data_IF_705036159405
#
_entry.id   IF_705036159405
#
_cell.length_a   1.000
_cell.length_b   1.000
_cell.length_c   1.000
_cell.angle_alpha   90.00
_cell.angle_beta   90.00
_cell.angle_gamma   90.00
#
_symmetry.space_group_name_H-M   'P 1'
#
loop_
_entity.id
_entity.type
_entity.pdbx_description
1 polymer ?
#
# COMPACT_ATOMS: atom_id res chain seq x y z
N UNK A 1 -8.13 -35.71 -27.81
CA UNK A 1 -7.90 -34.75 -28.62
C UNK A 1 -8.41 -33.03 -28.03
N UNK A 2 -8.07 -32.18 -28.55
CA UNK A 2 -8.23 -30.83 -28.85
C UNK A 2 -10.08 -30.97 -29.06
N UNK A 3 -11.01 -29.55 -28.63
CA UNK A 3 -11.09 -28.51 -28.07
C UNK A 3 -12.17 -28.17 -27.24
N UNK A 4 -12.42 -26.98 -26.38
CA UNK A 4 -11.66 -25.55 -26.78
C UNK A 4 -12.48 -24.67 -27.82
N UNK A 5 -13.50 -23.69 -27.68
CA UNK A 5 -14.04 -23.06 -26.66
C UNK A 5 -15.63 -23.13 -26.24
N UNK A 6 -16.24 -22.15 -25.61
CA UNK A 6 -16.10 -20.45 -25.34
C UNK A 6 -16.90 -20.03 -23.91
N UNK A 7 -16.72 -19.11 -23.89
CA UNK A 7 -17.44 -18.20 -22.90
C UNK A 7 -18.70 -17.42 -22.79
N UNK A 8 -19.90 -17.15 -22.25
CA UNK A 8 -20.36 -16.36 -22.33
C UNK A 8 -21.50 -15.52 -21.49
N UNK A 9 -21.53 -14.69 -20.94
CA UNK A 9 -23.01 -13.81 -20.20
C UNK A 9 -23.29 -14.33 -19.02
N UNK A 10 -23.45 -13.94 -17.42
CA UNK A 10 -24.29 -13.43 -17.22
C UNK A 10 -23.98 -11.87 -16.23
N UNK A 11 -24.88 -11.00 -16.95
CA UNK A 11 -25.42 -9.89 -16.05
C UNK A 11 -26.53 -9.33 -16.29
N UNK A 12 -27.02 -8.44 -15.45
CA UNK A 12 -28.64 -8.39 -14.92
C UNK A 12 -29.07 -9.56 -14.11
N UNK A 13 -30.11 -9.44 -13.52
CA UNK A 13 -30.99 -8.44 -12.92
C UNK A 13 -31.38 -8.67 -11.45
N UNK A 14 -31.80 -8.18 -10.07
CA UNK A 14 -33.10 -7.53 -10.86
C UNK A 14 -33.69 -6.55 -9.69
N UNK A 15 -34.44 -5.55 -9.87
CA UNK A 15 -35.63 -4.94 -9.36
C UNK A 15 -35.81 -4.41 -8.07
N UNK A 16 -35.34 -3.70 -7.33
CA UNK A 16 -36.66 -2.36 -6.69
C UNK A 16 -37.81 -2.99 -5.85
N UNK A 17 -37.81 -1.85 -4.50
CA UNK A 17 -38.87 -1.26 -4.04
C UNK A 17 -39.69 -2.10 -2.68
N UNK A 18 -39.62 -1.00 -1.89
CA UNK A 18 -40.81 -0.52 -1.08
C UNK A 18 -41.19 0.65 -0.15
N UNK A 19 -41.73 1.14 -0.09
CA UNK A 19 -41.70 2.82 1.01
C UNK A 19 -41.81 2.46 1.99
N UNK A 20 -41.47 2.80 2.80
CA UNK A 20 -41.61 3.11 4.46
C UNK A 20 -41.63 4.52 4.51
N UNK A 21 -42.58 5.79 5.42
CA UNK A 21 -42.65 6.57 5.43
C UNK A 21 -43.23 7.43 6.84
N UNK A 22 -42.32 7.73 7.98
CA UNK A 22 -42.55 8.24 9.20
C UNK A 22 -42.22 9.42 9.86
N UNK A 23 -42.75 10.38 10.03
CA UNK A 23 -42.41 11.94 11.12
C UNK A 23 -40.96 11.40 12.18
N UNK A 24 -40.64 12.05 12.41
CA UNK A 24 -40.46 13.71 12.35
C UNK A 24 -40.97 14.60 13.51
N UNK A 25 -39.41 15.31 14.09
CA UNK A 25 -39.27 16.20 14.75
C UNK A 25 -38.49 16.94 14.51
N UNK A 26 -38.45 18.64 15.43
CA UNK A 26 -38.04 19.42 14.85
C UNK A 26 -36.89 19.83 16.54
N UNK A 27 -35.68 20.57 15.70
CA UNK A 27 -35.03 21.95 16.50
C UNK A 27 -34.10 21.80 18.01
N UNK A 28 -33.62 22.34 18.31
CA UNK A 28 -32.67 23.64 17.53
C UNK A 28 -31.52 23.65 17.43
N UNK A 29 -31.35 24.54 16.72
CA UNK A 29 -29.58 24.55 16.52
C UNK A 29 -28.44 25.41 17.16
N UNK A 30 -27.37 24.97 17.60
CA UNK A 30 -26.31 25.95 18.54
C UNK A 30 -25.42 26.11 17.38
N UNK A 31 -25.13 27.76 17.00
CA UNK A 31 -24.04 28.42 16.30
C UNK A 31 -22.89 28.42 17.44
N UNK A 32 -22.07 27.60 16.93
CA UNK A 32 -20.67 28.09 17.40
C UNK A 32 -19.64 28.16 16.11
N UNK A 33 -19.11 29.45 16.17
CA UNK A 33 -18.48 30.11 14.79
C UNK A 33 -17.19 30.09 15.24
N UNK A 34 -16.45 29.56 16.14
CA UNK A 34 -15.07 29.81 15.39
C UNK A 34 -14.52 28.80 14.79
N UNK A 35 -13.37 29.59 13.84
CA UNK A 35 -12.65 28.75 12.20
C UNK A 35 -11.73 27.58 13.38
N UNK A 36 -11.27 26.92 12.88
CA UNK A 36 -9.91 25.98 13.30
C UNK A 36 -9.06 26.36 13.15
N UNK A 37 -7.96 26.51 14.54
CA UNK A 37 -6.53 27.08 14.09
C UNK A 37 -5.90 26.41 13.44
N UNK A 38 -5.11 26.87 12.45
CA UNK A 38 -4.16 26.12 11.67
C UNK A 38 -2.70 25.73 12.49
N UNK A 39 -2.82 24.82 12.76
CA UNK A 39 -1.78 23.25 13.48
C UNK A 39 0.02 24.78 12.72
N UNK A 40 0.85 24.62 13.77
CA UNK A 40 2.08 25.11 13.16
C UNK A 40 2.99 24.35 11.71
N UNK A 41 2.94 25.15 10.88
CA UNK A 41 3.91 24.44 9.74
C UNK A 41 5.56 24.03 10.05
N UNK A 42 5.43 22.37 10.26
CA UNK A 42 6.95 22.07 10.36
C UNK A 42 7.48 22.12 9.58
N UNK A 43 7.28 22.07 8.21
CA UNK A 43 7.57 22.21 7.17
C UNK A 43 7.87 23.58 6.22
N UNK A 44 8.89 24.05 6.64
CA UNK A 44 9.42 25.62 5.58
C UNK A 44 10.69 25.20 5.40
N UNK A 45 11.05 24.39 4.23
CA UNK A 45 12.39 24.26 3.37
C UNK A 45 11.93 25.58 2.22
N UNK A 46 13.52 26.08 2.24
CA UNK A 46 13.16 27.70 1.23
C UNK A 46 13.69 26.53 -0.64
N UNK A 47 12.70 26.80 -0.88
CA UNK A 47 12.95 26.59 -2.81
C UNK A 47 13.14 27.88 -3.64
N UNK A 48 14.45 28.10 -3.44
CA UNK A 48 15.00 29.32 -4.60
C UNK A 48 14.35 29.01 -5.41
N UNK A 49 14.14 29.87 -6.75
CA UNK A 49 13.25 29.72 -7.78
C UNK A 49 15.03 30.37 -8.75
N UNK A 50 14.77 29.57 -9.99
CA UNK A 50 15.86 30.12 -11.24
C UNK A 50 15.08 30.18 -12.25
N UNK A 51 14.60 30.80 -13.07
CA UNK A 51 13.96 30.49 -14.01
C UNK A 51 14.82 30.31 -15.19
N UNK A 52 14.33 28.95 -16.30
CA UNK A 52 15.08 29.42 -17.90
C UNK A 52 13.98 28.40 -18.63
N UNK A 53 13.88 29.01 -19.84
CA UNK A 53 13.51 28.69 -20.84
C UNK A 53 12.30 27.46 -21.29
N UNK A 54 11.02 28.41 -21.91
CA UNK A 54 9.74 27.59 -22.22
C UNK A 54 10.44 27.29 -23.36
N UNK A 55 9.81 26.07 -23.81
CA UNK A 55 9.98 25.50 -25.18
C UNK A 55 8.64 24.50 -25.46
N UNK A 56 8.22 24.93 -26.63
CA UNK A 56 6.94 23.81 -26.95
C UNK A 56 7.07 22.54 -28.09
N UNK A 57 6.91 21.90 -27.49
CA UNK A 57 7.07 20.22 -27.86
C UNK A 57 5.97 19.61 -28.44
N UNK A 58 5.39 19.44 -29.78
CA UNK A 58 4.37 18.35 -29.77
C UNK A 58 4.88 17.33 -30.65
N UNK A 59 4.75 16.30 -29.32
CA UNK A 59 5.06 14.70 -29.90
C UNK A 59 4.37 14.07 -29.21
N UNK A 60 3.87 13.26 -30.08
CA UNK A 60 3.27 11.54 -29.39
C UNK A 60 4.43 10.75 -29.20
N UNK A 61 4.64 9.91 -27.93
CA UNK A 61 5.35 8.89 -28.24
C UNK A 61 4.48 7.97 -27.81
N UNK A 62 4.88 6.86 -28.66
CA UNK A 62 4.35 5.28 -28.52
C UNK A 62 5.83 4.74 -27.71
N UNK A 63 5.03 3.33 -28.02
CA UNK A 63 6.02 2.75 -26.59
C UNK A 63 6.94 1.90 -27.20
N UNK A 64 8.18 1.84 -25.94
CA UNK A 64 9.27 0.66 -25.64
C UNK A 64 10.48 1.77 -26.05
N UNK A 65 11.33 2.12 -24.99
CA UNK A 65 12.72 1.64 -25.26
C UNK A 65 13.05 2.25 -23.77
N UNK A 66 12.79 1.54 -22.56
CA UNK A 66 13.68 2.01 -21.56
C UNK A 66 14.97 1.17 -21.26
N UNK A 67 15.72 1.76 -21.43
CA UNK A 67 16.81 1.11 -21.41
C UNK A 67 17.74 0.83 -20.10
N UNK A 68 18.56 -0.73 -19.74
CA UNK A 68 19.04 -0.90 -18.83
C UNK A 68 19.47 -0.04 -17.38
N UNK A 69 20.21 1.07 -18.44
CA UNK A 69 20.49 1.92 -17.58
C UNK A 69 19.35 3.07 -16.56
N UNK A 70 18.39 3.12 -17.27
CA UNK A 70 17.22 3.83 -16.56
C UNK A 70 16.86 3.03 -15.69
N UNK A 71 16.99 1.80 -15.63
CA UNK A 71 16.42 0.91 -14.34
C UNK A 71 17.26 1.53 -13.49
N UNK A 72 18.79 1.15 -13.63
CA UNK A 72 19.49 1.32 -12.52
C UNK A 72 19.91 2.64 -12.27
N UNK A 73 19.56 3.48 -12.68
CA UNK A 73 19.17 4.95 -12.57
C UNK A 73 17.89 5.14 -11.55
N UNK A 74 16.68 4.72 -11.65
CA UNK A 74 16.07 4.96 -10.78
C UNK A 74 16.27 4.42 -9.48
N UNK A 75 16.40 2.94 -9.55
CA UNK A 75 17.32 2.51 -8.00
C UNK A 75 18.46 2.88 -7.46
N UNK A 76 19.51 3.61 -8.31
CA UNK A 76 20.07 4.91 -7.30
C UNK A 76 19.51 5.56 -7.09
N UNK A 77 18.51 6.29 -7.62
CA UNK A 77 17.80 7.46 -7.14
C UNK A 77 16.56 7.36 -5.65
N UNK A 78 16.06 5.72 -5.92
CA UNK A 78 15.22 5.53 -4.86
C UNK A 78 16.04 5.04 -3.46
N UNK A 79 17.60 4.89 -3.52
CA UNK A 79 18.02 4.68 -2.52
C UNK A 79 18.43 5.90 -1.56
N UNK A 80 17.85 7.15 -2.21
CA UNK A 80 18.45 8.33 -1.34
C UNK A 80 16.76 8.65 -0.58
N UNK A 81 15.85 7.85 -0.71
CA UNK A 81 14.77 8.52 -0.17
C UNK A 81 14.64 8.02 1.27
N UNK A 82 13.54 8.01 2.12
CA UNK A 82 13.05 7.40 2.99
C UNK A 82 11.74 6.64 2.63
N UNK A 83 11.32 5.98 2.45
CA UNK A 83 10.47 5.32 2.40
C UNK A 83 9.16 5.02 2.70
N UNK A 84 8.14 5.72 2.93
CA UNK A 84 6.24 5.09 3.58
C UNK A 84 5.59 4.40 2.66
N UNK A 85 5.52 2.51 3.52
CA UNK A 85 4.85 2.13 2.71
C UNK A 85 3.47 2.17 3.22
N UNK A 86 2.15 2.35 2.79
CA UNK A 86 1.01 2.08 3.22
C UNK A 86 0.18 1.21 2.61
N UNK A 87 -0.15 0.34 3.62
CA UNK A 87 -1.24 -0.94 3.49
C UNK A 87 -2.71 -0.75 4.06
N UNK A 88 -3.35 -1.61 3.28
CA UNK A 88 -4.82 -1.52 3.35
C UNK A 88 -5.58 -2.28 3.17
N UNK A 89 -7.16 -2.18 3.28
CA UNK A 89 -7.84 -2.56 2.23
C UNK A 89 -8.29 -2.34 0.60
N UNK A 90 -8.18 -2.75 -0.31
CA UNK A 90 -8.63 -2.43 -1.17
C UNK A 90 -9.93 -1.56 -1.36
N UNK A 91 -10.47 -1.38 -3.15
CA UNK A 91 -11.96 -0.74 -3.23
C UNK A 91 -12.79 -1.42 -2.03
N UNK A 92 -12.95 -2.06 -1.80
CA UNK A 92 -13.93 -2.94 -1.01
C UNK A 92 -14.11 -1.85 0.66
N UNK A 93 -13.02 -1.00 1.10
CA UNK A 93 -13.11 -0.14 2.27
C UNK A 93 -14.02 0.05 2.31
N UNK A 94 -15.52 0.36 3.46
CA UNK A 94 -16.45 0.76 3.61
C UNK A 94 -16.37 2.12 4.07
N UNK A 95 -15.09 2.69 4.62
CA UNK A 95 -14.45 4.13 5.31
C UNK A 95 -14.90 5.05 4.39
N UNK A 96 -14.90 6.45 4.85
CA UNK A 96 -14.20 7.66 3.80
C UNK A 96 -12.84 7.65 3.46
N UNK A 97 -12.23 7.69 2.77
CA UNK A 97 -10.92 7.38 2.15
C UNK A 97 -10.12 8.98 2.46
N UNK A 98 -10.46 10.21 2.65
CA UNK A 98 -10.55 11.28 3.44
C UNK A 98 -10.14 11.39 4.63
N UNK A 99 -11.01 10.92 5.64
CA UNK A 99 -10.66 10.37 6.56
C UNK A 99 -9.88 9.66 7.05
N UNK A 100 -9.66 7.98 6.80
CA UNK A 100 -8.47 7.12 7.03
C UNK A 100 -7.07 8.14 6.54
N UNK A 101 -7.01 8.80 5.48
CA UNK A 101 -6.29 9.48 5.49
C UNK A 101 -5.34 10.82 6.25
N UNK A 102 -6.53 11.45 6.94
CA UNK A 102 -6.67 12.00 7.75
C UNK A 102 -5.52 11.42 8.85
N UNK A 103 -6.30 10.35 9.83
CA UNK A 103 -5.63 9.61 10.22
C UNK A 103 -4.28 9.00 10.12
N UNK A 104 -3.92 8.79 8.83
CA UNK A 104 -2.82 7.85 8.55
C UNK A 104 -1.75 9.19 8.92
N UNK A 105 -2.03 10.60 8.29
CA UNK A 105 -1.15 11.83 8.51
C UNK A 105 -0.48 12.38 9.39
N UNK A 106 -1.53 12.30 10.43
CA UNK A 106 -1.68 12.73 12.27
C UNK A 106 -0.81 11.33 12.53
N UNK A 107 -0.62 10.13 12.12
CA UNK A 107 -0.18 9.28 13.08
C UNK A 107 1.57 9.18 12.57
N UNK A 108 2.09 9.46 11.27
CA UNK A 108 2.46 9.71 10.89
C UNK A 108 3.63 10.99 11.27
N UNK A 109 3.07 12.01 11.27
CA UNK A 109 3.41 13.26 12.06
C UNK A 109 3.84 13.00 13.21
N UNK A 110 3.12 12.53 13.92
CA UNK A 110 2.91 12.54 15.33
C UNK A 110 4.61 11.21 15.53
N UNK A 111 4.53 10.05 14.55
CA UNK A 111 5.76 9.07 14.87
C UNK A 111 7.13 10.04 14.49
N UNK A 112 7.32 10.58 13.66
CA UNK A 112 8.13 11.30 12.77
C UNK A 112 8.65 12.78 13.94
N UNK A 113 7.64 13.49 14.79
CA UNK A 113 8.06 14.46 15.93
C UNK A 113 8.76 13.70 16.87
N UNK A 114 8.54 12.45 17.21
CA UNK A 114 8.43 11.80 18.63
C UNK A 114 10.48 11.08 17.97
N UNK A 115 10.38 10.56 16.62
CA UNK A 115 11.81 10.74 16.35
C UNK A 115 12.41 11.96 16.18
N UNK A 116 12.75 12.71 16.56
CA UNK A 116 13.06 14.37 16.09
C UNK A 116 12.92 14.93 14.78
N UNK A 117 12.05 14.89 14.02
CA UNK A 117 11.16 15.15 12.85
C UNK A 117 12.14 14.87 11.75
N UNK A 118 13.86 14.67 11.35
CA UNK A 118 14.41 14.41 10.65
C UNK A 118 14.58 13.21 10.20
N UNK A 119 15.09 12.71 8.76
CA UNK A 119 15.33 11.57 8.40
C UNK A 119 16.92 11.84 7.28
N UNK A 120 17.60 10.53 7.28
CA UNK A 120 18.47 10.76 6.12
C UNK A 120 18.56 10.99 4.84
N UNK A 121 17.25 11.44 4.71
CA UNK A 121 16.61 11.27 2.93
C UNK A 121 15.05 11.79 2.65
N UNK A 122 15.00 12.12 2.61
CA UNK A 122 13.24 12.93 1.42
C UNK A 122 12.19 11.75 1.69
N UNK A 123 11.36 11.96 2.55
CA UNK A 123 9.72 11.02 2.34
C UNK A 123 9.52 10.81 0.96
N UNK A 124 8.92 9.67 1.00
CA UNK A 124 8.43 8.73 -0.52
C UNK A 124 7.18 8.12 -0.23
N UNK A 125 6.39 8.11 -0.82
CA UNK A 125 5.19 7.54 -0.37
C UNK A 125 5.46 6.40 -1.36
N UNK A 126 5.38 5.53 -1.05
CA UNK A 126 5.83 3.78 -1.85
C UNK A 126 4.28 3.08 -2.23
N UNK A 127 3.31 3.52 -3.11
CA UNK A 127 2.52 2.79 -3.65
C UNK A 127 2.99 1.34 -4.44
N UNK A 128 2.07 0.70 -4.31
CA UNK A 128 1.90 -1.22 -4.86
C UNK A 128 1.49 -1.87 -5.98
N UNK A 129 1.18 -0.47 -6.81
CA UNK A 129 0.71 -0.84 -8.45
C UNK A 129 -1.38 -0.93 -8.29
N UNK A 130 -1.68 -0.66 -7.38
CA UNK A 130 -3.38 -0.40 -6.90
C UNK A 130 -4.27 0.17 -7.50
N UNK A 131 -4.91 -0.62 -7.95
CA UNK A 131 -5.78 0.38 -9.32
C UNK A 131 -6.83 1.01 -9.10
N UNK A 132 -6.81 2.62 -9.92
CA UNK A 132 -7.71 3.39 -8.98
C UNK A 132 -9.26 3.31 -8.36
N UNK A 133 -9.07 3.66 -7.85
CA UNK A 133 -11.02 3.21 -7.58
C UNK A 133 -11.30 4.45 -6.50
N UNK A 134 -12.51 4.90 -5.82
CA UNK A 134 -13.26 5.59 -5.52
C UNK A 134 -12.59 5.30 -3.66
N UNK A 135 -12.43 4.03 -3.15
CA UNK A 135 -12.19 3.54 -2.03
C UNK A 135 -10.75 2.97 -1.58
N UNK A 136 -10.25 2.43 -0.34
CA UNK A 136 -9.73 1.61 -0.11
C UNK A 136 -8.35 2.33 0.18
N UNK A 137 -6.84 2.12 -0.34
CA UNK A 137 -5.99 2.42 -0.09
C UNK A 137 -5.16 3.16 -1.73
N UNK A 138 -6.03 2.83 -2.98
CA UNK A 138 -5.74 3.89 -4.15
C UNK A 138 -6.30 4.75 -3.85
N UNK A 139 -7.27 5.40 -2.75
CA UNK A 139 -8.17 6.74 -2.71
C UNK A 139 -7.32 6.96 -1.71
N UNK A 140 -6.56 6.61 -0.67
CA UNK A 140 -6.46 6.69 0.43
C UNK A 140 -4.61 7.65 0.07
N UNK A 141 -3.65 6.55 -0.44
CA UNK A 141 -2.15 6.90 -0.77
C UNK A 141 -2.01 7.70 -1.80
N UNK A 142 -2.74 8.96 -2.69
CA UNK A 142 -2.84 10.18 -3.20
C UNK A 142 -3.30 11.21 -2.19
N UNK A 143 -3.97 11.20 -1.34
CA UNK A 143 -4.44 11.71 -0.32
C UNK A 143 -3.63 11.56 1.30
N UNK A 144 -2.93 10.64 1.05
CA UNK A 144 -1.56 10.88 2.31
C UNK A 144 -0.89 11.88 2.11
N UNK A 145 0.26 11.45 0.45
CA UNK A 145 1.39 11.89 -0.69
C UNK A 145 0.90 13.78 -0.61
N UNK A 146 -0.34 14.14 -0.69
CA UNK A 146 -0.85 15.40 -1.07
C UNK A 146 -0.67 16.47 0.65
N UNK A 147 -0.85 15.46 1.95
CA UNK A 147 -1.44 16.16 2.81
C UNK A 147 0.18 16.42 4.24
N UNK A 148 1.29 15.54 3.60
CA UNK A 148 2.18 15.29 3.73
C UNK A 148 3.15 16.24 2.86
N UNK A 149 2.44 16.40 1.69
CA UNK A 149 3.48 17.29 0.61
C UNK A 149 4.74 16.64 -0.05
N UNK A 150 4.70 15.46 -0.45
CA UNK A 150 5.06 14.18 -0.61
C UNK A 150 5.12 14.00 -1.83
N UNK A 151 6.18 13.48 -2.70
CA UNK A 151 6.07 12.80 -3.92
C UNK A 151 6.13 11.12 -3.61
N UNK A 152 5.44 10.53 -5.03
CA UNK A 152 5.13 8.83 -5.20
C UNK A 152 6.25 8.11 -5.79
N UNK A 153 6.26 7.00 -4.86
CA UNK A 153 6.80 6.07 -6.01
C UNK A 153 6.28 5.23 -6.30
N UNK A 154 6.95 4.47 -7.65
CA UNK A 154 5.86 3.07 -7.71
C UNK A 154 6.17 1.80 -7.78
N UNK A 155 6.01 0.80 -7.48
CA UNK A 155 6.54 -0.72 -7.65
C UNK A 155 5.55 -1.43 -8.27
N UNK A 156 5.72 -2.12 -9.11
CA UNK A 156 4.37 -2.60 -10.27
C UNK A 156 5.18 -4.06 -10.36
N UNK A 157 4.63 -5.06 -10.38
CA UNK A 157 4.12 -6.73 -10.97
C UNK A 157 5.06 -6.21 -12.04
N UNK A 158 5.44 -7.24 -12.66
CA UNK A 158 6.38 -7.41 -14.36
C UNK A 158 5.37 -8.34 -15.54
N UNK A 159 5.15 -7.51 -16.75
CA UNK A 159 3.87 -8.21 -17.60
C UNK A 159 3.78 -9.60 -17.21
N UNK A 160 4.33 -10.31 -17.61
CA UNK A 160 4.70 -11.66 -17.01
C UNK A 160 4.41 -12.10 -16.29
N UNK A 161 4.17 -11.71 -14.99
CA UNK A 161 3.30 -12.00 -13.78
C UNK A 161 1.77 -11.66 -13.49
N UNK A 162 1.72 -10.14 -14.12
CA UNK A 162 0.45 -9.67 -14.27
C UNK A 162 0.07 -8.51 -15.70
N UNK A 163 -0.23 -8.72 -16.74
CA UNK A 163 -0.13 -8.22 -17.68
C UNK A 163 -0.97 -6.88 -17.46
N UNK A 164 -2.12 -6.79 -16.63
CA UNK A 164 -2.47 -5.58 -16.54
C UNK A 164 -2.46 -4.88 -15.16
N UNK A 165 -1.68 -5.63 -14.30
CA UNK A 165 -0.92 -4.70 -12.90
C UNK A 165 -0.60 -3.14 -13.37
N UNK A 166 0.75 -2.94 -13.94
CA UNK A 166 1.27 -2.25 -14.65
C UNK A 166 0.10 -1.16 -15.17
N UNK A 167 -0.82 -1.47 -16.10
CA UNK A 167 -1.67 -0.77 -17.25
C UNK A 167 -2.44 0.16 -16.09
N UNK A 168 -2.85 -1.00 -15.37
CA UNK A 168 -3.88 0.27 -14.14
C UNK A 168 -3.44 0.81 -12.99
N UNK A 169 -2.07 0.77 -12.89
CA UNK A 169 -1.14 1.39 -11.58
C UNK A 169 -1.37 2.88 -11.93
N UNK A 170 -1.98 3.07 -10.56
CA UNK A 170 -1.78 4.70 -10.65
C UNK A 170 -0.74 5.60 -10.59
N UNK A 171 -0.50 6.26 -11.17
CA UNK A 171 0.90 7.33 -11.68
C UNK A 171 0.85 8.81 -11.02
N UNK A 172 -0.33 9.01 -10.75
CA UNK A 172 -0.48 10.78 -10.26
C UNK A 172 0.54 10.79 -9.22
N UNK A 173 1.37 12.44 -9.57
CA UNK A 173 2.17 12.76 -8.46
C UNK A 173 3.17 11.66 -8.51
N UNK A 174 3.72 10.41 -9.01
CA UNK A 174 4.72 9.71 -8.95
C UNK A 174 5.81 10.35 -9.93
N UNK A 175 6.99 10.26 -9.40
CA UNK A 175 8.78 10.40 -9.82
C UNK A 175 9.44 9.46 -9.67
N UNK A 176 9.47 8.58 -9.58
CA UNK A 176 9.85 7.05 -9.58
C UNK A 176 8.92 5.58 -9.71
N UNK A 177 9.23 5.31 -10.71
CA UNK A 177 8.80 3.75 -10.94
C UNK A 177 10.00 2.45 -11.49
N UNK A 178 10.05 1.44 -10.57
CA UNK A 178 10.44 0.26 -10.40
C UNK A 178 9.62 -1.05 -10.54
N UNK A 179 9.73 -2.09 -11.33
CA UNK A 179 9.73 -3.43 -11.70
C UNK A 179 9.94 -4.62 -9.85
N UNK A 180 8.98 -5.10 -9.69
CA UNK A 180 9.07 -6.17 -8.67
C UNK A 180 10.09 -7.10 -9.15
N UNK A 181 10.51 -7.42 -10.17
CA UNK A 181 11.94 -8.01 -10.51
C UNK A 181 13.16 -7.75 -10.27
N UNK A 182 13.19 -5.85 -10.12
CA UNK A 182 14.38 -5.68 -9.88
C UNK A 182 14.63 -5.08 -7.79
N UNK A 183 13.55 -5.23 -7.68
CA UNK A 183 13.00 -5.34 -6.28
C UNK A 183 13.66 -6.77 -5.63
N UNK A 184 12.66 -7.80 -6.32
CA UNK A 184 12.90 -9.24 -5.51
C UNK A 184 14.82 -9.48 -6.94
N UNK A 185 15.26 -9.30 -7.03
CA UNK A 185 16.83 -9.05 -7.46
C UNK A 185 17.41 -8.94 -6.33
N UNK A 186 17.42 -7.73 -5.65
CA UNK A 186 17.91 -7.38 -4.13
C UNK A 186 18.11 -8.43 -3.41
N UNK A 187 16.86 -9.62 -3.25
CA UNK A 187 16.55 -10.36 -1.97
C UNK A 187 16.98 -11.67 -2.70
N UNK A 188 17.27 -11.85 -3.71
CA UNK A 188 17.88 -12.98 -4.45
C UNK A 188 19.28 -13.18 -4.18
N UNK A 189 19.96 -12.31 -4.04
CA UNK A 189 21.39 -11.71 -4.18
C UNK A 189 21.94 -11.65 -2.50
N UNK A 190 20.90 -11.91 -1.73
CA UNK A 190 21.06 -11.68 -0.02
C UNK A 190 20.90 -13.08 0.66
N UNK A 191 22.06 -13.65 1.05
CA UNK A 191 21.88 -14.82 1.72
C UNK A 191 21.25 -14.72 3.04
N UNK A 192 19.76 -15.56 3.37
CA UNK A 192 19.36 -15.53 4.47
C UNK A 192 20.01 -16.89 5.74
N UNK A 193 20.64 -15.99 7.13
CA UNK A 193 20.91 -16.81 8.06
C UNK A 193 19.95 -17.37 9.08
N UNK A 194 19.03 -17.04 9.00
CA UNK A 194 17.95 -17.57 9.93
C UNK A 194 17.63 -19.27 9.48
N UNK A 195 18.33 -20.30 8.84
CA UNK A 195 18.66 -21.45 8.71
C UNK A 195 19.32 -22.08 9.70
N UNK A 196 18.69 -23.31 9.86
CA UNK A 196 19.58 -23.94 11.00
C UNK A 196 20.96 -24.57 10.06
N UNK A 197 21.47 -24.71 11.07
CA UNK A 197 23.31 -25.68 10.38
C UNK A 197 22.84 -26.65 9.45
N UNK A 198 23.56 -26.61 8.36
CA UNK A 198 23.16 -27.84 7.09
C UNK A 198 22.45 -27.11 6.24
N UNK A 199 21.91 -25.62 6.26
CA UNK A 199 20.48 -25.05 5.65
C UNK A 199 21.69 -24.97 3.90
N UNK A 200 21.34 -24.99 2.64
CA UNK A 200 21.51 -24.45 1.47
C UNK A 200 21.89 -23.17 1.87
N UNK A 201 22.91 -22.49 0.94
CA UNK A 201 23.04 -21.57 0.32
C UNK A 201 21.29 -20.72 -0.23
N UNK A 202 20.51 -20.29 0.52
CA UNK A 202 19.09 -19.63 0.76
C UNK A 202 19.20 -18.09 0.77
N UNK A 203 18.76 -18.09 -0.64
CA UNK A 203 18.11 -16.47 0.13
C UNK A 203 16.98 -16.13 0.21
N UNK A 204 16.97 -14.56 0.76
CA UNK A 204 16.31 -13.80 1.70
C UNK A 204 14.56 -14.15 0.75
N UNK A 205 15.25 -13.98 -0.78
CA UNK A 205 13.52 -13.59 -1.48
C UNK A 205 13.02 -15.62 -1.50
N UNK A 206 14.13 -16.18 -1.75
CA UNK A 206 13.71 -17.37 -1.46
C UNK A 206 12.88 -18.02 -0.05
N UNK A 207 13.49 -17.21 1.07
CA UNK A 207 12.88 -17.44 2.46
C UNK A 207 11.45 -16.85 2.12
N UNK A 208 10.98 -15.56 2.06
CA UNK A 208 10.02 -15.24 1.91
C UNK A 208 8.55 -15.69 1.22
N UNK A 209 9.37 -16.61 -0.05
CA UNK A 209 8.52 -17.35 -0.96
C UNK A 209 8.17 -18.76 0.01
N UNK A 210 9.21 -19.34 0.36
CA UNK A 210 8.48 -20.50 0.75
C UNK A 210 8.04 -20.35 2.51
N UNK A 211 8.03 -18.92 3.01
CA UNK A 211 7.25 -18.81 4.25
C UNK A 211 5.94 -18.00 3.76
N UNK A 212 5.72 -17.29 2.64
CA UNK A 212 4.23 -17.06 2.11
C UNK A 212 3.47 -18.40 2.06
N UNK A 213 4.05 -19.27 1.32
CA UNK A 213 3.33 -20.56 0.71
C UNK A 213 3.12 -21.14 2.01
N UNK A 214 3.97 -21.26 2.58
CA UNK A 214 3.29 -21.89 4.41
C UNK A 214 2.48 -20.72 5.32
N UNK A 215 2.48 -19.76 4.75
CA UNK A 215 1.42 -19.08 5.07
C UNK A 215 -0.21 -19.31 4.52
N UNK A 216 0.19 -19.33 3.21
CA UNK A 216 -1.07 -19.55 2.42
C UNK A 216 -1.70 -20.97 2.30
N UNK A 217 -0.88 -21.98 3.11
CA UNK A 217 -1.16 -23.43 3.19
C UNK A 217 -1.90 -23.18 4.51
N UNK A 218 -1.51 -22.58 5.83
CA UNK A 218 -2.14 -22.16 7.02
C UNK A 218 -3.55 -21.81 6.99
N UNK A 219 -3.43 -20.57 6.09
CA UNK A 219 -5.43 -20.33 6.02
C UNK A 219 -5.60 -20.58 5.18
N UNK A 220 -5.61 -21.91 4.23
CA UNK A 220 -6.10 -22.62 3.97
C UNK A 220 -6.78 -23.64 4.48
N UNK A 221 -6.16 -24.28 5.37
CA UNK A 221 -6.75 -25.05 6.62
C UNK A 221 -7.55 -24.18 7.57
N UNK A 222 -7.39 -23.47 7.73
CA UNK A 222 -8.61 -22.59 8.43
C UNK A 222 -9.79 -22.30 7.62
N UNK A 223 -9.59 -21.80 6.53
CA UNK A 223 -10.44 -21.74 5.91
C UNK A 223 -11.35 -22.69 5.56
N UNK A 224 -10.50 -23.97 5.50
CA UNK A 224 -11.26 -25.25 5.50
C UNK A 224 -12.37 -25.84 6.40
N UNK A 225 -11.66 -25.43 7.34
CA UNK A 225 -11.88 -25.83 9.12
C UNK A 225 -13.07 -25.36 8.93
N UNK A 226 -13.55 -23.65 8.18
CA UNK A 226 -14.93 -22.87 8.32
C UNK A 226 -16.14 -23.15 7.05
N UNK A 227 -15.59 -23.76 6.18
CA UNK A 227 -16.05 -24.23 5.06
C UNK A 227 -16.35 -23.14 3.77
N UNK A 228 -15.30 -22.17 4.31
CA UNK A 228 -15.12 -20.83 3.28
C UNK A 228 -13.90 -21.60 2.26
N UNK A 229 -13.78 -21.43 0.65
CA UNK A 229 -13.20 -21.80 -0.28
C UNK A 229 -11.72 -21.25 -0.26
N UNK A 230 -11.19 -22.25 -0.50
CA UNK A 230 -9.71 -21.90 -0.73
C UNK A 230 -9.20 -20.16 -0.70
N UNK A 231 -7.84 -19.27 -0.49
CA UNK A 231 -7.57 -18.29 -0.83
C UNK A 231 -6.93 -18.50 -2.33
N UNK A 232 -7.33 -17.26 -3.48
CA UNK A 232 -7.35 -17.45 -4.80
C UNK A 232 -5.33 -17.20 -5.03
N UNK A 233 -4.95 -17.45 -6.18
CA UNK A 233 -3.76 -18.00 -5.97
C UNK A 233 -3.14 -16.22 -6.30
N UNK A 234 -4.02 -15.10 -6.79
CA UNK A 234 -3.92 -13.58 -6.98
C UNK A 234 -2.96 -13.26 -5.41
N UNK A 235 -3.29 -13.78 -4.36
CA UNK A 235 -3.16 -13.70 -2.83
C UNK A 235 -1.88 -13.78 -2.79
N UNK A 236 -0.77 -15.00 -3.21
CA UNK A 236 0.72 -15.37 -3.17
C UNK A 236 1.27 -13.91 -4.07
N UNK A 237 1.00 -13.38 -5.33
CA UNK A 237 1.30 -12.65 -6.00
C UNK A 237 1.55 -11.86 -5.54
N UNK A 238 0.24 -10.89 -4.72
CA UNK A 238 0.65 -9.51 -4.13
C UNK A 238 0.56 -9.85 -2.70
N UNK A 239 1.15 -10.80 -2.14
CA UNK A 239 2.00 -10.77 -0.74
C UNK A 239 3.54 -10.66 -0.80
N UNK A 240 3.77 -11.46 -1.90
CA UNK A 240 5.46 -11.06 -2.58
C UNK A 240 5.61 -9.82 -2.98
N UNK A 241 4.48 -9.41 -3.88
CA UNK A 241 4.44 -7.80 -3.95
C UNK A 241 5.26 -7.05 -2.91
N UNK A 242 3.95 -6.94 -1.95
CA UNK A 242 3.59 -6.46 -0.74
C UNK A 242 5.21 -6.70 0.16
N UNK A 243 5.78 -7.64 0.34
CA UNK A 243 7.01 -7.95 1.27
C UNK A 243 8.18 -7.77 0.64
N UNK A 244 8.11 -7.98 -0.88
CA UNK A 244 9.79 -7.75 -1.41
C UNK A 244 9.47 -6.38 -1.83
N UNK A 245 8.82 -5.36 -1.59
CA UNK A 245 8.45 -4.00 -1.82
C UNK A 245 9.25 -3.53 -0.38
N UNK A 246 8.59 -4.01 0.83
CA UNK A 246 9.38 -3.35 1.73
C UNK A 246 10.55 -3.67 2.49
N UNK A 247 10.75 -4.92 2.07
CA UNK A 247 12.09 -5.94 2.44
C UNK A 247 13.37 -5.16 1.68
N UNK A 248 13.19 -5.02 0.24
CA UNK A 248 14.09 -4.26 -0.53
C UNK A 248 14.35 -3.19 -0.53
N UNK A 249 13.38 -2.25 -0.52
CA UNK A 249 13.24 -0.72 0.19
C UNK A 249 14.02 -0.75 1.28
N UNK A 250 13.81 -1.25 2.53
CA UNK A 250 14.57 -1.35 3.54
C UNK A 250 15.89 -1.55 3.53
N UNK A 251 16.42 -2.60 3.05
CA UNK A 251 17.80 -2.89 2.53
C UNK A 251 18.81 -2.15 1.58
N UNK A 252 17.58 -1.67 0.36
CA UNK A 252 18.77 -0.07 -0.43
C UNK A 252 18.43 1.13 0.22
N UNK A 253 17.45 1.55 1.00
CA UNK A 253 17.50 2.85 1.79
C UNK A 253 18.22 2.82 3.02
N UNK A 254 19.09 1.56 2.97
CA UNK A 254 19.88 1.82 4.13
C UNK A 254 19.59 1.47 5.57
N UNK A 255 18.57 0.66 5.66
CA UNK A 255 17.64 0.77 6.80
C UNK A 255 17.08 2.05 7.03
N UNK A 256 16.17 2.30 6.20
CA UNK A 256 15.08 3.44 6.26
C UNK A 256 13.68 2.82 5.45
N UNK A 257 12.32 2.38 6.39
CA UNK A 257 11.48 2.38 5.92
C UNK A 257 10.86 2.69 7.11
N UNK A 258 9.51 2.69 6.61
CA UNK A 258 8.26 3.64 7.44
C UNK A 258 7.04 2.85 6.79
N UNK A 259 6.60 1.96 7.43
CA UNK A 259 5.08 1.48 7.36
C UNK A 259 4.17 1.77 8.07
N UNK A 260 2.70 2.11 7.64
CA UNK A 260 1.76 2.50 8.53
C UNK A 260 0.64 1.36 7.95
N UNK A 261 0.12 1.05 9.07
CA UNK A 261 -1.42 0.38 8.10
C UNK A 261 -2.71 1.07 8.82
N UNK A 262 -3.65 1.07 7.40
CA UNK A 262 -4.91 1.75 7.78
C UNK A 262 -6.18 1.40 8.53
N UNK A 263 -6.02 0.71 9.27
CA UNK A 263 -6.21 -0.21 10.47
C UNK A 263 -5.46 -0.49 11.33
N UNK A 264 -5.93 -0.67 12.38
CA UNK A 264 -5.48 -1.24 13.77
C UNK A 264 -5.59 -3.00 13.76
N UNK A 265 -6.92 -3.30 13.25
CA UNK A 265 -7.40 -4.52 13.43
C UNK A 265 -7.26 -5.12 11.37
N UNK A 266 -6.99 -6.31 11.39
CA UNK A 266 -6.26 -6.83 9.92
C UNK A 266 -7.03 -8.10 9.83
N UNK A 267 -7.70 -7.90 8.36
CA UNK A 267 -8.48 -9.10 8.00
C UNK A 267 -7.14 -10.28 7.84
N UNK A 268 -7.24 -11.61 8.39
CA UNK A 268 -6.39 -12.59 8.54
C UNK A 268 -6.37 -13.20 6.78
N UNK A 269 -7.11 -12.91 6.08
CA UNK A 269 -7.44 -13.48 5.01
C UNK A 269 -7.37 -12.30 3.79
N UNK A 270 -7.04 -10.58 4.01
CA UNK A 270 -6.11 -10.05 3.20
C UNK A 270 -4.79 -9.85 2.74
N UNK A 271 -4.62 -8.97 1.85
CA UNK A 271 -3.08 -9.36 1.31
C UNK A 271 -2.41 -8.96 2.44
N UNK A 272 -2.61 -7.54 2.87
CA UNK A 272 -2.02 -7.05 4.58
C UNK A 272 -1.79 -7.81 5.09
N UNK A 273 -2.19 -9.06 5.63
CA UNK A 273 -2.66 -9.45 6.78
C UNK A 273 -1.02 -11.12 6.41
N UNK A 274 -0.13 -10.63 5.40
CA UNK A 274 0.83 -11.15 4.86
C UNK A 274 2.34 -10.80 5.38
N UNK A 275 2.13 -9.31 6.02
CA UNK A 275 2.93 -8.60 6.85
C UNK A 275 3.77 -8.89 7.72
N UNK A 276 3.50 -10.21 8.09
CA UNK A 276 4.34 -10.82 9.59
C UNK A 276 5.60 -11.17 8.69
N UNK A 277 5.28 -12.07 7.79
CA UNK A 277 6.35 -12.50 6.82
C UNK A 277 7.74 -11.66 6.86
N UNK A 278 7.86 -10.59 6.45
CA UNK A 278 9.24 -9.67 6.73
C UNK A 278 9.33 -9.51 7.91
N UNK A 279 8.35 -9.64 8.91
CA UNK A 279 8.56 -9.55 10.95
C UNK A 279 9.24 -11.09 11.31
N UNK A 280 8.77 -12.23 10.73
CA UNK A 280 9.36 -13.33 11.34
C UNK A 280 10.49 -13.66 10.61
N UNK A 281 10.72 -13.12 9.55
CA UNK A 281 11.83 -13.11 8.65
C UNK A 281 13.14 -12.08 9.44
N UNK A 282 13.12 -11.30 10.05
CA UNK A 282 13.90 -10.34 10.99
C UNK A 282 14.03 -8.94 9.99
N UNK A 283 13.43 -9.13 8.57
CA UNK A 283 13.71 -8.18 7.34
C UNK A 283 13.27 -6.86 8.31
N UNK A 284 12.51 -6.42 8.71
CA UNK A 284 11.92 -5.21 9.29
C UNK A 284 11.72 -5.34 10.28
N UNK A 285 11.53 -4.52 11.28
CA UNK A 285 10.65 -4.36 12.61
C UNK A 285 9.77 -3.85 12.91
N UNK A 286 8.75 -4.32 14.20
CA UNK A 286 7.97 -3.14 14.57
C UNK A 286 7.65 -2.07 15.19
N UNK A 287 8.74 -2.03 15.87
CA UNK A 287 9.47 -1.21 16.68
C UNK A 287 10.37 -0.03 16.06
N UNK A 288 11.02 -0.46 14.96
CA UNK A 288 11.77 0.28 14.62
C UNK A 288 11.40 1.02 13.11
N UNK A 289 10.30 0.25 12.40
CA UNK A 289 9.87 0.46 10.90
C UNK A 289 7.95 0.67 11.12
N UNK A 290 6.82 0.25 11.78
CA UNK A 290 6.07 0.25 12.39
C UNK A 290 5.24 1.49 12.98
N UNK A 291 3.98 1.87 12.70
CA UNK A 291 3.51 3.57 12.72
C UNK A 291 2.41 2.69 13.28
N UNK A 292 1.68 2.72 14.37
CA UNK A 292 0.45 2.02 15.08
C UNK A 292 -0.75 3.10 14.58
N UNK A 293 -1.90 2.58 14.05
CA UNK A 293 -2.97 2.75 13.27
C UNK A 293 -4.00 3.61 14.82
N UNK A 294 -4.25 4.95 14.88
CA UNK A 294 -4.88 5.60 15.62
C UNK A 294 -6.22 6.05 15.18
N UNK A 295 -7.62 5.94 15.42
CA UNK A 295 -8.57 6.56 14.94
C UNK A 295 -8.63 7.90 15.61
N UNK A 296 -8.86 9.24 14.92
CA UNK A 296 -8.21 10.56 15.60
C UNK A 296 -9.64 11.39 15.82
N UNK A 297 -11.01 10.85 15.16
CA UNK A 297 -12.21 11.61 15.63
C UNK A 297 -12.78 12.00 17.09
N UNK A 298 -13.27 13.21 17.20
CA UNK A 298 -13.58 13.64 18.05
C UNK A 298 -14.50 12.91 19.58
N UNK A 299 -15.13 11.86 18.46
CA UNK A 299 -16.11 10.77 19.45
C UNK A 299 -15.52 10.10 19.27
N UNK A 300 -14.72 9.76 20.31
CA UNK A 300 -13.69 9.01 20.86
C UNK A 300 -14.70 7.39 21.77
N UNK A 301 -16.03 7.54 21.36
CA UNK A 301 -16.97 6.32 21.26
C UNK A 301 -16.73 5.34 20.38
N UNK A 302 -16.19 5.17 19.33
CA UNK A 302 -16.10 4.57 18.24
C UNK A 302 -14.47 4.22 17.59
N UNK A 303 -14.05 3.27 18.24
CA UNK A 303 -12.75 2.43 17.50
C UNK A 303 -13.73 1.79 16.66
N UNK A 304 -13.74 2.29 15.05
CA UNK A 304 -14.48 1.97 13.74
C UNK A 304 -14.06 0.13 13.89
N UNK A 305 -14.49 -0.69 14.51
CA UNK A 305 -14.63 -1.72 14.45
C UNK A 305 -14.85 -2.36 13.26
N UNK A 306 -14.15 -2.78 12.35
CA UNK A 306 -13.80 -3.22 11.00
C UNK A 306 -15.10 -4.83 11.12
N UNK A 307 -16.36 -4.67 10.23
CA UNK A 307 -16.86 -6.00 10.68
C UNK A 307 -16.45 -6.68 9.45
N UNK A 308 -15.03 -7.95 9.66
CA UNK A 308 -14.94 -8.30 8.92
C UNK A 308 -15.63 -9.58 7.68
N UNK A 309 -16.37 -10.07 8.54
CA UNK A 309 -17.42 -10.36 8.15
C UNK A 309 -19.17 -10.16 7.00
N UNK A 310 -19.30 -9.36 7.64
CA UNK A 310 -19.63 -8.35 6.32
C UNK A 310 -18.98 -7.73 5.68
N UNK A 311 -18.29 -7.24 5.63
CA UNK A 311 -16.97 -7.47 4.16
C UNK A 311 -16.75 -8.35 3.41
N UNK A 312 -16.44 -9.55 4.15
CA UNK A 312 -15.43 -10.65 3.39
C UNK A 312 -17.19 -11.44 3.00
N UNK A 313 -17.78 -10.94 2.06
CA UNK A 313 -18.99 -11.60 1.58
C UNK A 313 -18.15 -12.72 0.25
N UNK A 314 -17.14 -13.50 0.29
CA UNK A 314 -16.53 -13.67 -0.91
C UNK A 314 -16.17 -15.89 -0.78
#
# INVERSE_FOLDING_TARGET
>A
MRSVRLVSNLWLAMSSATRGTTRGTTSPAIRSTNPPQRLPSVFSAAASATELGAARGSGAVGGDSSGPDDGDRAMRELAGYHPIVIEGMGYYDPRDPAVVAGNICENLGAHFASRGGQSDGPYLVVVQGDPLTERGISAITPRVAECLGLKRGLVCLDEDIDPTHSQNADRENVVLEVSYSRLAGILSRLPYEGGGEGSSEKSVLRAMEESIDALVRQKNLEREAIGKPPMKEYFKQYALLQEVTKASLHRLCGGRLTIAHTSADINPYSVTSFYRVGLDLGLYHEDANMVAYRNLSEDHKSQEVLDFDAIDTR
#
